data_IF_820596717006
#
_entry.id   IF_820596717006
#
_cell.length_a   1.000
_cell.length_b   1.000
_cell.length_c   1.000
_cell.angle_alpha   90.00
_cell.angle_beta   90.00
_cell.angle_gamma   90.00
#
_symmetry.space_group_name_H-M   'P 1'
#
loop_
_entity.id
_entity.type
_entity.pdbx_description
1 polymer ?
#
# COMPACT_ATOMS: atom_id res chain seq x y z
N UNK A 1 5.92 -7.24 -19.08
CA UNK A 1 6.50 -8.62 -19.75
C UNK A 1 6.15 -9.81 -19.37
N UNK A 2 5.38 -10.09 -21.03
CA UNK A 2 4.75 -10.92 -20.15
C UNK A 2 5.14 -12.31 -21.10
N UNK A 3 6.10 -12.92 -21.21
CA UNK A 3 7.13 -13.70 -21.67
C UNK A 3 8.07 -13.97 -20.50
N UNK A 4 7.61 -14.94 -20.29
CA UNK A 4 8.42 -16.06 -19.03
C UNK A 4 9.95 -16.26 -19.29
N UNK A 5 10.74 -15.34 -19.85
CA UNK A 5 12.12 -15.59 -20.03
C UNK A 5 13.21 -15.29 -18.96
N UNK A 6 14.20 -16.37 -18.52
CA UNK A 6 14.99 -16.31 -17.80
C UNK A 6 16.14 -15.36 -18.50
N UNK A 7 16.33 -14.01 -17.90
CA UNK A 7 17.23 -12.92 -18.22
C UNK A 7 18.94 -13.42 -17.55
N UNK A 8 19.11 -14.04 -18.86
CA UNK A 8 20.66 -14.45 -18.88
C UNK A 8 21.82 -13.04 -18.19
N UNK A 9 23.11 -13.69 -17.17
CA UNK A 9 23.50 -12.12 -16.97
C UNK A 9 24.55 -12.84 -17.62
N UNK A 10 25.53 -11.88 -18.48
CA UNK A 10 26.76 -12.18 -19.00
C UNK A 10 27.73 -12.09 -18.13
N UNK A 11 28.93 -12.35 -17.72
CA UNK A 11 29.46 -11.96 -16.81
C UNK A 11 30.95 -11.48 -17.42
N UNK A 12 31.51 -10.77 -17.00
CA UNK A 12 32.61 -9.94 -17.18
C UNK A 12 33.93 -9.83 -15.96
N UNK A 13 34.60 -10.89 -16.17
CA UNK A 13 35.86 -11.22 -14.39
C UNK A 13 35.04 -11.45 -13.61
N UNK A 14 34.09 -12.09 -13.25
CA UNK A 14 33.01 -12.51 -12.50
C UNK A 14 31.94 -11.54 -12.02
N UNK A 15 31.88 -10.39 -12.29
CA UNK A 15 31.17 -9.24 -12.24
C UNK A 15 29.80 -9.20 -13.16
N UNK A 16 28.53 -9.57 -13.05
CA UNK A 16 27.02 -9.90 -14.14
C UNK A 16 27.17 -8.38 -14.87
N UNK A 17 27.24 -8.19 -16.05
CA UNK A 17 26.66 -7.56 -17.11
C UNK A 17 25.68 -6.95 -16.55
N UNK A 18 25.35 -5.57 -17.25
CA UNK A 18 23.89 -5.23 -17.51
C UNK A 18 23.31 -5.58 -18.63
N UNK A 19 21.94 -6.39 -18.53
CA UNK A 19 21.84 -7.20 -19.43
C UNK A 19 21.02 -6.37 -20.67
N UNK A 20 20.90 -4.68 -20.80
CA UNK A 20 20.70 -4.21 -21.16
C UNK A 20 21.69 -3.15 -22.03
N UNK A 21 22.78 -3.30 -21.93
CA UNK A 21 24.00 -2.82 -22.11
C UNK A 21 24.47 -1.94 -21.17
N UNK A 22 25.44 -1.09 -21.80
CA UNK A 22 26.46 -0.35 -21.18
C UNK A 22 25.27 1.53 -20.55
N UNK A 23 25.67 1.46 -19.25
CA UNK A 23 25.18 2.59 -18.30
C UNK A 23 26.29 3.69 -18.31
N UNK A 24 27.16 3.62 -18.88
CA UNK A 24 28.12 4.68 -18.47
C UNK A 24 29.32 4.75 -17.40
N UNK A 25 28.74 3.63 -16.33
CA UNK A 25 29.44 3.52 -14.83
C UNK A 25 29.63 2.17 -15.00
N UNK A 26 30.64 1.57 -13.85
CA UNK A 26 30.97 0.40 -13.61
C UNK A 26 30.66 0.17 -11.79
N UNK A 27 30.70 -0.93 -11.68
CA UNK A 27 30.50 -1.16 -9.86
C UNK A 27 29.00 -1.07 -10.00
N UNK A 28 28.45 -1.71 -8.75
CA UNK A 28 27.11 -1.57 -8.18
C UNK A 28 26.84 -0.49 -7.59
N UNK A 29 27.58 0.64 -7.30
CA UNK A 29 27.00 1.89 -7.07
C UNK A 29 26.46 1.49 -5.39
N UNK A 30 25.05 2.50 -5.33
CA UNK A 30 24.13 2.38 -4.24
C UNK A 30 23.35 1.04 -4.19
N UNK A 31 23.47 -0.05 -4.79
CA UNK A 31 22.41 -1.19 -5.35
C UNK A 31 22.65 -1.78 -4.26
N UNK A 32 21.81 -2.80 -3.57
CA UNK A 32 22.40 -3.91 -2.84
C UNK A 32 22.91 -4.88 -3.15
N UNK A 33 22.79 -5.52 -4.14
CA UNK A 33 23.55 -6.91 -4.49
C UNK A 33 24.10 -6.35 -6.02
N UNK A 34 24.95 -7.08 -6.40
CA UNK A 34 25.61 -7.53 -7.90
C UNK A 34 24.78 -7.90 -8.69
N UNK A 35 24.44 -7.64 -10.49
CA UNK A 35 23.41 -8.21 -11.17
C UNK A 35 22.05 -7.43 -10.97
N UNK A 36 21.33 -8.59 -10.73
CA UNK A 36 19.75 -8.19 -10.38
C UNK A 36 19.27 -7.88 -8.79
N UNK A 37 18.72 -6.92 -9.07
CA UNK A 37 18.43 -5.88 -7.40
C UNK A 37 16.84 -6.47 -7.37
N UNK A 38 15.80 -7.25 -6.66
CA UNK A 38 14.62 -7.23 -6.59
C UNK A 38 14.15 -6.45 -5.76
N UNK A 39 12.87 -5.66 -6.13
CA UNK A 39 12.29 -4.75 -5.49
C UNK A 39 10.47 -5.49 -5.48
N UNK A 40 9.77 -5.53 -4.19
CA UNK A 40 8.60 -5.58 -4.20
C UNK A 40 7.80 -4.25 -3.75
N UNK A 41 6.90 -4.04 -4.84
CA UNK A 41 5.98 -3.12 -4.69
C UNK A 41 4.40 -3.69 -3.77
N UNK A 42 3.84 -2.97 -3.13
CA UNK A 42 2.54 -3.33 -2.24
C UNK A 42 1.50 -2.71 -2.40
N UNK A 43 1.02 -3.05 -3.33
CA UNK A 43 -0.34 -1.92 -4.13
C UNK A 43 -1.80 -2.50 -3.50
N UNK A 44 -1.81 -2.02 -2.23
CA UNK A 44 -2.77 -2.33 -0.79
C UNK A 44 -3.91 -1.11 -2.02
N UNK A 45 -5.03 -1.91 -1.74
CA UNK A 45 -6.09 -0.59 -2.71
C UNK A 45 -7.27 -1.69 -1.61
N UNK A 46 -8.34 -0.59 -1.85
CA UNK A 46 -9.92 -1.09 -0.82
C UNK A 46 -11.07 0.14 -1.80
N UNK A 47 -12.03 -0.33 -2.06
CA UNK A 47 -13.45 0.42 -2.54
C UNK A 47 -13.37 0.82 -1.27
N UNK A 48 -14.03 2.51 -0.87
CA UNK A 48 -14.75 3.45 -0.21
C UNK A 48 -16.63 3.85 -0.95
N UNK A 49 -17.23 3.58 -0.47
CA UNK A 49 -18.65 4.08 -0.98
C UNK A 49 -18.78 5.74 0.30
N UNK A 50 -18.87 6.93 -0.76
CA UNK A 50 -18.88 8.13 0.23
C UNK A 50 -20.35 8.27 -0.31
N UNK A 51 -20.88 9.00 0.81
CA UNK A 51 -22.57 9.35 0.48
C UNK A 51 -22.74 10.58 -0.50
N UNK A 52 -21.39 11.52 -0.04
CA UNK A 52 -21.39 12.57 -0.85
C UNK A 52 -21.05 12.56 -2.44
N UNK A 53 -20.35 11.71 -2.91
CA UNK A 53 -19.36 11.65 -3.96
C UNK A 53 -19.03 10.37 -4.63
N UNK A 54 -20.52 8.85 -4.38
CA UNK A 54 -20.17 7.50 -4.66
C UNK A 54 -18.70 6.84 -4.51
N UNK A 55 -18.82 5.98 -5.15
CA UNK A 55 -17.52 4.66 -4.71
C UNK A 55 -15.73 5.04 -5.30
N UNK A 56 -15.40 5.29 -4.37
CA UNK A 56 -13.70 5.90 -4.38
C UNK A 56 -12.94 5.08 -4.12
N UNK A 57 -11.49 4.38 -4.85
CA UNK A 57 -10.99 3.72 -4.28
C UNK A 57 -9.48 4.55 -3.31
N UNK A 58 -9.04 3.92 -2.48
CA UNK A 58 -8.61 4.08 -0.97
C UNK A 58 -7.02 3.27 -1.72
N UNK A 59 -6.08 4.02 -1.62
CA UNK A 59 -4.98 3.15 -1.30
C UNK A 59 -3.77 3.38 -0.24
N UNK A 60 -2.78 2.65 0.08
CA UNK A 60 -2.01 2.70 0.77
C UNK A 60 -0.74 3.64 0.37
N UNK A 61 -0.51 4.29 1.03
CA UNK A 61 1.18 5.41 0.60
C UNK A 61 1.83 5.23 2.01
N UNK A 62 3.34 5.39 1.49
CA UNK A 62 4.35 5.42 2.46
C UNK A 62 4.63 6.74 2.77
N UNK A 63 4.53 7.98 3.40
CA UNK A 63 4.84 9.12 3.61
C UNK A 63 6.43 9.42 3.86
N UNK A 64 7.62 9.77 3.78
CA UNK A 64 8.90 10.05 4.04
C UNK A 64 8.84 11.37 4.17
N UNK A 65 9.09 11.81 5.81
CA UNK A 65 9.13 12.42 6.51
C UNK A 65 10.39 13.57 6.14
N UNK A 66 11.42 12.99 5.27
CA UNK A 66 12.78 13.70 4.85
C UNK A 66 12.95 14.79 3.66
N UNK A 67 11.93 14.14 2.39
CA UNK A 67 11.69 14.39 1.24
C UNK A 67 10.09 15.03 1.04
N UNK A 68 9.19 15.03 2.02
CA UNK A 68 7.95 15.06 1.93
C UNK A 68 6.92 14.45 0.76
N UNK A 69 7.44 13.14 0.13
CA UNK A 69 7.15 12.78 -0.99
C UNK A 69 6.32 11.65 -0.37
N UNK A 70 4.87 11.20 -0.72
CA UNK A 70 4.25 9.96 -1.20
C UNK A 70 4.84 8.51 -2.13
N UNK A 71 5.20 7.94 -1.24
CA UNK A 71 5.79 7.03 -2.49
C UNK A 71 4.80 5.35 -2.12
N UNK A 72 4.51 4.33 -3.22
CA UNK A 72 3.96 3.35 -2.23
C UNK A 72 5.07 2.61 -1.76
N UNK A 73 4.61 1.60 -0.62
CA UNK A 73 5.68 0.87 0.48
C UNK A 73 6.53 -0.13 -0.74
N UNK A 74 7.46 0.31 -0.26
CA UNK A 74 8.28 -0.85 -1.59
C UNK A 74 9.65 -1.26 -0.86
N UNK A 75 9.99 -3.06 -0.57
CA UNK A 75 11.38 -3.25 -0.19
C UNK A 75 12.06 -4.21 -0.85
N UNK A 76 13.53 -3.83 -0.68
CA UNK A 76 14.17 -4.64 -1.28
C UNK A 76 14.08 -5.99 -0.59
N UNK A 77 14.04 -7.45 -1.79
CA UNK A 77 14.22 -8.67 -1.41
C UNK A 77 15.06 -9.19 -1.39
N UNK A 78 15.68 -9.77 -0.33
CA UNK A 78 17.45 -9.59 0.08
C UNK A 78 17.22 -11.38 0.02
N UNK A 79 16.46 -12.20 -0.29
CA UNK A 79 16.58 -14.12 -0.21
C UNK A 79 15.08 -14.19 -0.15
N UNK A 80 15.19 -15.68 0.88
CA UNK A 80 13.65 -16.67 0.46
C UNK A 80 12.77 -16.07 1.74
N UNK A 81 13.13 -14.59 2.48
CA UNK A 81 12.38 -14.06 3.39
C UNK A 81 11.25 -13.34 2.97
N UNK A 82 10.64 -13.51 1.69
CA UNK A 82 9.51 -12.66 0.99
C UNK A 82 8.85 -11.61 2.17
N UNK A 83 7.91 -12.73 2.65
CA UNK A 83 6.69 -12.39 3.81
C UNK A 83 7.33 -11.21 4.94
N UNK A 84 8.64 -11.60 5.40
CA UNK A 84 9.02 -11.22 6.98
C UNK A 84 9.97 -10.15 6.21
N UNK A 85 10.28 -9.89 5.21
CA UNK A 85 11.22 -8.50 4.84
C UNK A 85 9.98 -7.19 4.56
N UNK A 86 8.57 -7.73 3.96
CA UNK A 86 7.66 -7.37 3.47
C UNK A 86 6.39 -7.00 5.26
N UNK A 87 6.54 -7.14 5.88
CA UNK A 87 5.90 -7.31 7.29
C UNK A 87 7.12 -6.26 7.77
N UNK A 88 8.25 -6.03 7.48
CA UNK A 88 9.15 -4.84 8.12
C UNK A 88 8.51 -3.03 8.01
N UNK A 89 7.75 -3.35 6.72
CA UNK A 89 6.93 -2.11 6.30
C UNK A 89 5.91 -1.78 7.22
N UNK A 90 5.11 -2.16 8.10
CA UNK A 90 4.24 -2.27 8.81
C UNK A 90 4.57 -2.52 10.06
N UNK A 91 3.52 -1.38 10.72
CA UNK A 91 3.74 -1.63 12.41
C UNK A 91 3.32 -2.97 12.92
N UNK A 92 3.29 -4.18 12.95
CA UNK A 92 2.71 -5.78 13.44
C UNK A 92 3.71 -6.69 14.17
N UNK A 93 3.33 -7.54 14.88
CA UNK A 93 3.36 -8.55 16.35
C UNK A 93 3.55 -9.85 15.34
N UNK A 94 2.34 -9.59 14.12
CA UNK A 94 2.43 -10.96 13.81
C UNK A 94 3.81 -11.46 12.80
N UNK A 95 3.69 -12.71 12.44
CA UNK A 95 5.39 -13.41 11.67
C UNK A 95 4.72 -13.91 10.71
N UNK A 96 4.96 -13.15 9.24
CA UNK A 96 4.27 -13.54 8.13
C UNK A 96 5.09 -14.62 7.40
N UNK A 97 4.81 -15.57 7.51
CA UNK A 97 5.65 -17.19 6.33
C UNK A 97 4.70 -17.38 4.96
N UNK A 98 3.94 -17.25 5.08
CA UNK A 98 2.70 -17.08 3.52
C UNK A 98 2.17 -15.78 3.19
N UNK A 99 1.98 -15.91 2.05
CA UNK A 99 0.65 -14.85 1.65
C UNK A 99 -0.35 -14.92 2.21
N UNK A 100 -1.23 -15.95 2.55
CA UNK A 100 -2.42 -16.13 3.01
C UNK A 100 -2.93 -15.12 4.90
N UNK A 101 -1.20 -15.29 5.50
CA UNK A 101 -1.44 -14.75 6.61
C UNK A 101 -0.98 -13.13 6.52
N UNK A 102 -0.54 -12.77 5.30
CA UNK A 102 -0.35 -10.82 4.79
C UNK A 102 -2.05 -10.69 4.60
N UNK A 103 -2.44 -11.17 3.43
CA UNK A 103 -3.48 -10.79 3.25
C UNK A 103 -4.81 -11.15 4.28
N UNK A 104 -4.42 -12.15 5.26
CA UNK A 104 -5.61 -12.02 6.57
C UNK A 104 -5.27 -10.31 7.56
N UNK A 105 -4.12 -10.36 7.48
CA UNK A 105 -3.83 -9.05 7.90
C UNK A 105 -4.46 -7.82 7.58
N UNK A 106 -4.32 -7.56 6.14
CA UNK A 106 -4.67 -6.25 5.27
C UNK A 106 -6.43 -6.48 5.35
N UNK A 107 -7.21 -7.48 5.38
CA UNK A 107 -8.28 -7.67 5.66
C UNK A 107 -8.96 -7.14 6.71
N UNK A 108 -7.98 -7.52 7.65
CA UNK A 108 -8.58 -7.87 9.21
C UNK A 108 -8.54 -5.73 9.46
N UNK A 109 -7.74 -5.62 8.95
CA UNK A 109 -7.27 -3.57 8.98
C UNK A 109 -8.45 -3.02 8.04
N UNK A 110 -9.14 -3.82 7.01
CA UNK A 110 -9.88 -3.31 6.35
C UNK A 110 -11.65 -2.80 6.78
N UNK A 111 -11.94 -2.97 8.00
CA UNK A 111 -12.99 -4.00 8.99
C UNK A 111 -13.41 -2.28 8.86
N UNK A 112 -15.02 -1.41 8.92
CA UNK A 112 -14.96 -0.32 9.35
C UNK A 112 -15.05 0.00 11.17
N UNK A 113 -14.64 0.63 11.15
CA UNK A 113 -14.10 1.69 12.19
C UNK A 113 -15.30 1.74 13.07
N UNK A 114 -16.20 1.16 13.83
CA UNK A 114 -17.57 1.09 14.85
C UNK A 114 -17.95 2.63 14.66
N UNK A 115 -18.93 3.27 14.34
CA UNK A 115 -19.32 4.44 14.61
C UNK A 115 -19.69 4.76 16.09
N UNK A 116 -18.86 5.60 16.16
CA UNK A 116 -19.21 5.80 17.62
C UNK A 116 -21.01 6.62 18.02
N UNK A 117 -21.52 6.02 19.24
CA UNK A 117 -22.59 6.47 19.03
C UNK A 117 -23.20 8.00 19.25
N UNK A 118 -21.92 8.70 19.17
CA UNK A 118 -22.31 10.20 19.27
C UNK A 118 -22.62 10.53 17.79
N UNK A 119 -21.83 9.99 17.10
CA UNK A 119 -22.91 10.20 15.56
C UNK A 119 -24.25 10.02 15.22
N UNK A 120 -24.89 9.61 15.65
CA UNK A 120 -26.19 8.72 15.40
C UNK A 120 -27.39 9.87 16.08
N UNK A 121 -26.82 10.88 17.10
CA UNK A 121 -27.45 12.35 17.19
C UNK A 121 -27.16 13.57 16.66
N UNK A 122 -28.33 13.82 15.04
CA UNK A 122 -28.47 14.91 14.90
C UNK A 122 -29.95 15.18 15.22
N UNK A 123 -30.10 16.15 15.94
CA UNK A 123 -31.68 16.36 16.10
C UNK A 123 -33.09 16.05 14.96
N UNK A 124 -34.24 15.39 14.98
CA UNK A 124 -34.82 15.35 14.58
C UNK A 124 -35.44 16.78 14.26
N UNK A 125 -35.84 17.65 13.31
CA UNK A 125 -36.10 19.07 12.96
C UNK A 125 -37.57 18.94 13.76
N UNK A 126 -37.87 19.70 14.80
CA UNK A 126 -39.35 20.23 15.17
C UNK A 126 -39.63 20.97 14.22
N UNK A 127 -40.64 20.84 13.58
CA UNK A 127 -41.72 21.50 13.05
C UNK A 127 -42.35 22.10 13.63
N UNK A 128 -42.23 23.60 14.02
CA UNK A 128 -43.04 24.29 14.44
C UNK A 128 -44.46 24.66 14.04
N UNK A 129 -45.20 24.36 14.53
CA UNK A 129 -46.86 24.54 14.92
C UNK A 129 -46.92 26.41 14.79
N UNK A 130 -46.94 27.37 13.66
CA UNK A 130 -47.27 28.36 14.20
C UNK A 130 -48.94 28.63 15.16
N UNK A 131 -49.00 29.00 15.62
CA UNK A 131 -50.03 29.38 16.72
C UNK A 131 -51.11 30.49 16.02
N UNK A 132 -51.54 30.62 14.97
CA UNK A 132 -52.22 31.64 14.33
C UNK A 132 -53.06 31.04 13.06
N UNK A 133 -54.08 30.08 13.30
CA UNK A 133 -55.01 30.27 12.68
C UNK A 133 -56.54 29.49 13.63
N UNK A 134 -56.78 31.25 14.53
CA UNK A 134 -58.00 31.06 14.86
C UNK A 134 -59.17 32.29 14.20
N UNK A 135 -60.06 31.93 13.42
CA UNK A 135 -61.17 32.26 13.20
C UNK A 135 -62.38 31.83 12.49
N UNK A 136 -63.50 31.57 13.07
CA UNK A 136 -64.54 31.65 12.35
C UNK A 136 -65.20 29.65 11.34
#
# INVERSE_FOLDING_TARGET
>A
NEDNHNVVYKLDNGIPLNPIGRTGLRGRGALPRWGPNHYVILLITRWHSLKTSGNVLEFVVEKTERRDQLSLPVRFIGGECLYLDLQSLFKTTENWTTSDEMIKFFKGAALPVPIPPSAIQSPVGEVAVDPSTGLL
#
